data_IF_152438842448
#
_entry.id   IF_152438842448
#
_cell.length_a   1.000
_cell.length_b   1.000
_cell.length_c   1.000
_cell.angle_alpha   90.00
_cell.angle_beta   90.00
_cell.angle_gamma   90.00
#
_symmetry.space_group_name_H-M   'P 1'
#
loop_
_entity.id
_entity.type
_entity.pdbx_description
1 polymer ?
#
# COMPACT_ATOMS: atom_id res chain seq x y z
N UNK A 1 -16.39 -3.14 -12.53
CA UNK A 1 -17.87 -2.77 -11.96
C UNK A 1 -18.78 -3.46 -11.17
N UNK A 2 -19.31 -4.36 -11.07
CA UNK A 2 -19.96 -5.11 -10.06
C UNK A 2 -19.19 -5.41 -8.73
N UNK A 3 -18.03 -5.97 -8.46
CA UNK A 3 -17.49 -5.70 -7.04
C UNK A 3 -16.89 -4.27 -6.70
N UNK A 4 -16.79 -3.56 -7.43
CA UNK A 4 -16.93 -1.60 -6.68
C UNK A 4 -18.33 -1.79 -6.20
N UNK A 5 -19.31 -1.90 -6.86
CA UNK A 5 -20.48 -2.02 -6.57
C UNK A 5 -21.25 -2.41 -5.21
N UNK A 6 -20.66 -3.49 -5.22
CA UNK A 6 -20.61 -4.40 -3.96
C UNK A 6 -20.27 -3.94 -2.73
N UNK A 7 -18.68 -3.53 -2.53
CA UNK A 7 -17.71 -2.56 -1.72
C UNK A 7 -18.78 -1.31 -1.40
N UNK A 8 -18.94 -0.39 -2.37
CA UNK A 8 -19.92 0.62 -1.82
C UNK A 8 -21.37 0.12 -1.10
N UNK A 9 -22.13 -1.19 -1.68
CA UNK A 9 -22.84 -1.45 -0.41
C UNK A 9 -22.75 -1.96 0.34
N UNK A 10 -21.36 -2.99 0.44
CA UNK A 10 -21.21 -3.21 2.59
C UNK A 10 -21.10 -2.04 2.86
N UNK A 11 -20.35 -1.30 2.52
CA UNK A 11 -20.09 0.01 2.92
C UNK A 11 -21.41 0.96 4.08
N UNK A 12 -22.26 0.94 2.65
CA UNK A 12 -23.32 1.78 3.00
C UNK A 12 -24.03 0.72 4.18
N UNK A 13 -24.20 -0.03 4.13
CA UNK A 13 -25.06 -1.29 4.79
C UNK A 13 -24.57 -0.92 6.32
N UNK A 14 -22.99 -1.32 6.58
CA UNK A 14 -22.08 -0.70 7.96
C UNK A 14 -22.72 0.79 8.75
N UNK A 15 -22.49 1.55 7.58
CA UNK A 15 -23.48 3.31 8.00
C UNK A 15 -25.01 2.86 8.69
N UNK A 16 -25.43 1.83 7.83
CA UNK A 16 -27.23 2.04 8.19
C UNK A 16 -27.32 1.05 9.09
N UNK A 17 -26.74 -0.35 9.54
CA UNK A 17 -26.50 -0.89 10.14
C UNK A 17 -26.99 -0.85 11.77
N UNK A 18 -25.76 0.35 12.28
CA UNK A 18 -25.63 0.39 13.48
C UNK A 18 -25.56 -0.13 15.10
N UNK A 19 -25.38 -1.74 14.26
CA UNK A 19 -25.46 -2.49 15.17
C UNK A 19 -24.13 -3.31 15.48
N UNK A 20 -23.29 -3.40 16.39
CA UNK A 20 -22.07 -3.87 16.54
C UNK A 20 -22.15 -5.31 16.30
N UNK A 21 -23.00 -5.81 16.43
CA UNK A 21 -23.00 -7.51 16.11
C UNK A 21 -22.97 -7.99 14.35
N UNK A 22 -23.35 -6.88 14.24
CA UNK A 22 -22.92 -6.95 12.11
C UNK A 22 -21.47 -5.56 11.48
N UNK A 23 -21.11 -5.67 12.24
CA UNK A 23 -19.93 -4.81 12.05
C UNK A 23 -18.37 -5.50 11.75
N UNK A 24 -18.39 -6.64 12.25
CA UNK A 24 -17.60 -7.69 12.63
C UNK A 24 -17.55 -8.34 10.89
N UNK A 25 -18.70 -9.04 10.56
CA UNK A 25 -19.35 -9.51 9.48
C UNK A 25 -18.91 -8.72 8.36
N UNK A 26 -19.85 -7.52 8.70
CA UNK A 26 -19.60 -6.22 7.06
C UNK A 26 -18.24 -6.17 7.30
N UNK A 27 -17.69 -6.18 7.75
CA UNK A 27 -15.34 -5.87 7.92
C UNK A 27 -14.99 -7.09 7.23
N UNK A 28 -15.07 -8.25 7.43
CA UNK A 28 -14.64 -9.37 6.77
C UNK A 28 -15.42 -9.50 5.14
N UNK A 29 -16.44 -9.37 5.52
CA UNK A 29 -17.32 -9.47 3.93
C UNK A 29 -16.17 -8.07 2.83
N UNK A 30 -16.16 -6.78 3.69
CA UNK A 30 -15.57 -5.72 2.96
C UNK A 30 -14.07 -6.35 2.44
N UNK A 31 -13.14 -6.58 3.28
CA UNK A 31 -12.11 -7.65 3.00
C UNK A 31 -11.96 -8.57 1.85
N UNK A 32 -12.93 -9.15 2.41
CA UNK A 32 -13.05 -10.72 0.87
C UNK A 32 -12.87 -9.76 -0.40
N UNK A 33 -14.02 -8.86 -0.36
CA UNK A 33 -14.70 -8.40 -1.97
C UNK A 33 -13.13 -7.40 -2.47
N UNK A 34 -12.40 -6.56 -0.92
CA UNK A 34 -11.16 -5.63 -1.71
C UNK A 34 -10.05 -7.09 -2.27
N UNK A 35 -10.10 -8.37 -1.56
CA UNK A 35 -9.36 -9.26 -1.92
C UNK A 35 -9.23 -9.50 -3.28
N UNK A 36 -10.45 -9.87 -3.62
CA UNK A 36 -11.13 -10.47 -5.14
C UNK A 36 -11.26 -9.22 -6.02
N UNK A 37 -11.23 -8.40 -6.10
CA UNK A 37 -10.72 -6.97 -6.46
C UNK A 37 -9.31 -6.72 -6.72
N UNK A 38 -8.74 -7.56 -5.96
CA UNK A 38 -7.08 -6.98 -6.10
C UNK A 38 -6.42 -8.32 -6.98
N UNK A 39 -7.10 -9.32 -6.81
CA UNK A 39 -6.94 -11.01 -7.21
C UNK A 39 -7.62 -10.74 -8.60
N UNK A 40 -8.24 -10.26 -9.13
CA UNK A 40 -8.87 -9.50 -10.52
C UNK A 40 -8.27 -8.98 -11.47
N UNK A 41 -7.61 -8.16 -10.60
CA UNK A 41 -6.86 -6.84 -11.45
C UNK A 41 -5.32 -7.24 -11.85
N UNK A 42 -4.92 -8.26 -10.80
CA UNK A 42 -3.48 -8.77 -11.11
C UNK A 42 -3.42 -10.22 -11.90
N UNK A 43 -4.80 -10.50 -12.13
CA UNK A 43 -4.94 -11.66 -12.97
C UNK A 43 -5.47 -11.54 -14.79
N UNK A 44 -6.06 -9.55 -14.42
CA UNK A 44 -5.97 -8.94 -16.04
C UNK A 44 -4.90 -8.61 -16.52
N UNK A 45 -4.04 -7.80 -15.36
CA UNK A 45 -2.37 -7.63 -15.80
C UNK A 45 -1.80 -8.31 -15.83
N UNK A 46 -2.04 -9.93 -15.33
CA UNK A 46 -0.92 -10.61 -16.15
C UNK A 46 -1.04 -11.21 -17.50
N UNK A 47 -1.38 -10.89 -17.96
CA UNK A 47 -2.23 -11.49 -19.23
C UNK A 47 -1.85 -10.05 -20.51
N UNK A 48 -1.41 -8.85 -19.51
CA UNK A 48 -1.49 -7.80 -20.81
C UNK A 48 -0.04 -6.92 -20.84
N UNK A 49 1.01 -6.97 -19.41
CA UNK A 49 2.21 -6.31 -19.32
C UNK A 49 3.23 -6.91 -18.94
N UNK A 50 4.33 -6.97 -20.18
CA UNK A 50 5.44 -6.50 -20.36
C UNK A 50 5.93 -5.12 -19.91
N UNK A 51 5.08 -4.48 -19.73
CA UNK A 51 5.09 -2.77 -20.00
C UNK A 51 5.01 -2.04 -18.41
N UNK A 52 4.86 -2.44 -17.43
CA UNK A 52 4.51 -1.42 -16.34
C UNK A 52 6.12 -1.21 -16.06
N UNK A 53 6.83 0.37 -16.35
CA UNK A 53 7.65 1.04 -15.22
C UNK A 53 7.27 1.84 -14.09
N UNK A 54 8.17 0.66 -13.09
CA UNK A 54 7.88 0.89 -11.92
C UNK A 54 8.52 2.13 -11.27
N UNK A 55 9.92 2.94 -12.10
CA UNK A 55 10.44 4.06 -11.34
C UNK A 55 9.06 5.48 -11.99
N UNK A 56 8.81 5.10 -13.37
CA UNK A 56 8.11 5.99 -13.84
C UNK A 56 6.48 6.21 -13.09
N UNK A 57 6.14 5.06 -13.22
CA UNK A 57 4.52 4.66 -11.89
C UNK A 57 5.20 5.78 -10.61
N UNK A 58 5.84 5.40 -10.11
CA UNK A 58 6.27 6.10 -8.54
C UNK A 58 6.69 7.10 -9.04
N UNK A 59 7.22 7.86 -9.73
CA UNK A 59 7.36 9.64 -10.20
C UNK A 59 5.82 10.22 -10.10
N UNK A 60 4.90 9.87 -10.84
CA UNK A 60 3.68 10.08 -11.60
C UNK A 60 2.90 10.47 -9.57
N UNK A 61 3.27 9.49 -8.99
CA UNK A 61 2.53 9.12 -7.85
C UNK A 61 3.20 10.40 -6.58
N UNK A 62 4.08 10.41 -6.81
CA UNK A 62 5.03 11.41 -6.05
C UNK A 62 5.03 12.63 -6.88
N UNK A 63 4.97 13.16 -7.94
CA UNK A 63 4.38 14.80 -8.61
C UNK A 63 2.94 15.09 -8.45
N UNK A 64 1.90 14.31 -8.09
CA UNK A 64 0.44 14.34 -7.47
C UNK A 64 0.92 14.73 -5.98
N UNK A 65 1.97 15.03 -5.38
CA UNK A 65 1.54 15.58 -3.95
C UNK A 65 2.39 16.72 -3.65
N UNK A 66 1.72 17.54 -3.20
CA UNK A 66 2.02 18.87 -2.91
C UNK A 66 2.28 19.87 -1.82
N UNK A 67 1.77 19.00 -0.70
CA UNK A 67 1.98 19.31 0.94
C UNK A 67 3.35 18.60 1.61
N UNK A 68 3.93 17.68 0.79
CA UNK A 68 5.27 17.19 1.55
C UNK A 68 5.88 17.00 0.64
N UNK A 69 7.76 16.97 0.73
CA UNK A 69 8.73 16.85 -0.47
C UNK A 69 9.19 15.35 -0.45
N UNK A 70 8.91 14.81 -1.81
CA UNK A 70 9.02 13.25 -1.33
C UNK A 70 10.26 13.25 -2.55
N UNK A 71 11.12 12.58 -2.07
CA UNK A 71 12.62 11.69 -2.62
C UNK A 71 11.89 10.56 -3.09
N UNK A 72 12.52 10.14 -4.52
CA UNK A 72 12.82 8.53 -4.73
C UNK A 72 14.13 8.35 -4.60
N UNK A 73 14.60 7.41 -4.32
CA UNK A 73 16.06 6.66 -4.91
C UNK A 73 15.52 5.41 -5.13
N UNK A 74 16.01 4.99 -6.32
CA UNK A 74 15.50 4.10 -7.53
C UNK A 74 16.59 3.11 -7.94
N UNK A 75 17.16 2.00 -7.41
CA UNK A 75 18.61 1.25 -7.58
C UNK A 75 17.97 -0.24 -7.81
N UNK A 76 17.75 -0.07 -8.92
CA UNK A 76 17.24 -1.67 -9.70
C UNK A 76 17.54 -1.96 -11.03
N UNK A 77 18.96 -2.48 -10.36
CA UNK A 77 19.48 -3.57 -12.05
C UNK A 77 18.68 -4.33 -12.60
N UNK A 78 18.07 -4.15 -13.69
CA UNK A 78 16.83 -5.21 -14.37
C UNK A 78 15.17 -5.26 -14.24
N UNK A 79 14.43 -6.09 -14.01
CA UNK A 79 13.77 -6.09 -14.17
C UNK A 79 12.88 -6.51 -12.67
N UNK A 80 12.27 -6.15 -12.22
CA UNK A 80 11.18 -7.04 -10.92
C UNK A 80 9.93 -7.53 -11.61
N UNK A 81 10.28 -8.72 -10.60
CA UNK A 81 8.62 -9.19 -10.99
C UNK A 81 7.88 -8.42 -11.26
N UNK A 82 6.37 -8.69 -12.11
CA UNK A 82 5.22 -8.11 -11.72
C UNK A 82 4.32 -8.32 -10.61
N UNK A 83 4.41 -8.90 -9.45
CA UNK A 83 3.73 -9.38 -8.92
C UNK A 83 4.38 -8.25 -7.56
N UNK A 84 5.71 -8.01 -7.80
CA UNK A 84 6.23 -7.27 -6.84
C UNK A 84 6.20 -5.55 -7.23
N UNK A 85 6.02 -5.05 -8.42
CA UNK A 85 5.63 -3.99 -8.97
C UNK A 85 4.29 -3.70 -8.71
N UNK A 86 3.79 -4.37 -8.96
CA UNK A 86 2.08 -3.76 -8.53
C UNK A 86 1.66 -3.82 -6.92
N UNK A 87 2.62 -4.39 -5.76
CA UNK A 87 2.64 -4.50 -4.39
C UNK A 87 3.08 -3.29 -4.12
N UNK A 88 4.45 -2.95 -4.59
CA UNK A 88 5.36 -1.93 -4.03
C UNK A 88 4.38 -0.63 -5.14
N UNK A 89 3.91 -0.52 -6.12
CA UNK A 89 2.99 0.98 -6.26
C UNK A 89 2.07 0.96 -5.54
N UNK A 90 1.09 -0.15 -5.24
CA UNK A 90 -0.33 0.07 -4.25
C UNK A 90 0.55 0.18 -3.05
N UNK A 91 1.60 -0.03 -2.20
CA UNK A 91 2.15 0.25 -0.50
C UNK A 91 2.33 1.67 -0.95
N UNK A 92 2.83 2.18 -1.79
CA UNK A 92 3.38 3.55 -2.15
C UNK A 92 2.20 4.20 -2.23
N UNK A 93 1.33 4.27 -3.02
CA UNK A 93 -0.04 4.93 -2.95
C UNK A 93 -0.71 4.95 -1.76
N UNK A 94 -0.75 4.12 -0.85
CA UNK A 94 -1.60 3.58 0.60
C UNK A 94 -0.35 4.76 1.64
N UNK A 95 1.22 4.53 1.26
CA UNK A 95 1.76 5.18 2.25
C UNK A 95 2.04 6.55 1.97
N UNK A 96 1.94 7.49 0.75
CA UNK A 96 1.64 8.50 0.49
C UNK A 96 0.19 8.99 0.83
N UNK A 97 -0.54 8.35 0.69
CA UNK A 97 -2.19 9.38 1.20
C UNK A 97 -2.16 9.03 2.69
N UNK A 98 -1.60 8.12 3.39
CA UNK A 98 -1.19 8.13 4.70
C UNK A 98 -0.43 9.39 4.94
N UNK A 99 0.26 9.75 4.67
CA UNK A 99 1.45 11.04 4.78
C UNK A 99 0.66 12.07 4.84
N UNK A 100 -0.23 12.25 3.56
CA UNK A 100 -1.38 13.81 3.21
C UNK A 100 -2.49 13.48 4.58
N UNK A 101 -2.85 12.33 4.82
CA UNK A 101 -3.78 12.83 5.49
C UNK A 101 -3.52 12.93 6.88
N UNK A 102 -2.43 12.07 7.34
CA UNK A 102 -2.05 11.71 9.00
C UNK A 102 -0.88 12.41 9.86
N UNK A 103 0.11 12.88 8.37
CA UNK A 103 1.23 13.32 9.07
C UNK A 103 1.58 14.40 8.73
N UNK A 104 1.92 15.11 9.48
CA UNK A 104 2.75 16.47 9.21
C UNK A 104 3.70 16.57 8.88
N UNK A 105 4.56 15.93 8.17
CA UNK A 105 5.92 15.45 7.53
C UNK A 105 5.80 16.70 6.85
N UNK A 106 7.04 17.15 6.30
CA UNK A 106 7.60 18.19 5.40
C UNK A 106 8.49 17.39 4.63
N UNK A 107 8.90 16.33 4.45
CA UNK A 107 9.72 15.63 3.83
C UNK A 107 9.85 14.27 4.43
N UNK A 108 9.88 13.33 3.06
CA UNK A 108 9.31 11.67 3.06
C UNK A 108 10.61 11.11 2.01
N UNK A 109 10.89 9.75 2.18
CA UNK A 109 11.76 9.60 0.94
C UNK A 109 11.56 7.90 1.08
N UNK A 110 11.26 7.32 -0.42
CA UNK A 110 11.14 6.28 -0.94
C UNK A 110 11.92 5.85 -1.68
N UNK A 111 12.68 4.66 -1.01
CA UNK A 111 13.73 3.84 -2.00
C UNK A 111 13.65 2.57 -2.19
N UNK A 112 13.76 2.21 -3.44
CA UNK A 112 13.67 1.04 -4.38
C UNK A 112 14.89 0.47 -4.68
N UNK A 113 15.15 -0.33 -3.82
CA UNK A 113 16.47 -1.46 -4.27
C UNK A 113 16.34 -2.92 -4.85
N UNK A 114 17.06 -3.19 -5.36
CA UNK A 114 16.84 -4.40 -6.06
C UNK A 114 18.54 -5.21 -5.48
N UNK A 115 18.57 -5.86 -4.77
CA UNK A 115 20.11 -7.13 -4.11
C UNK A 115 19.83 -8.27 -5.21
N UNK A 116 20.80 -9.00 -4.74
CA UNK A 116 21.01 -10.19 -5.53
C UNK A 116 19.78 -11.56 -4.35
N UNK A 117 19.85 -11.34 -3.19
CA UNK A 117 18.58 -12.34 -2.39
C UNK A 117 17.22 -11.91 -2.09
N UNK A 118 17.17 -10.36 -2.47
CA UNK A 118 16.17 -10.02 -1.90
C UNK A 118 15.19 -8.22 -2.97
N UNK A 119 14.41 -8.23 -2.91
CA UNK A 119 14.02 -6.51 -3.47
C UNK A 119 13.56 -5.79 -1.87
N UNK A 120 13.88 -4.79 -1.47
CA UNK A 120 14.16 -3.63 -0.66
C UNK A 120 12.80 -2.73 -1.17
N UNK A 121 11.65 -2.64 -0.26
CA UNK A 121 10.85 -1.06 -0.71
C UNK A 121 11.18 -0.44 0.78
N UNK A 122 11.70 0.90 1.08
CA UNK A 122 11.66 1.86 2.14
C UNK A 122 10.53 2.79 2.18
N UNK A 123 9.80 3.35 2.75
CA UNK A 123 9.45 4.68 2.91
C UNK A 123 9.58 5.20 4.21
N UNK A 124 10.05 6.38 4.27
CA UNK A 124 9.99 6.94 5.70
C UNK A 124 9.77 8.78 5.57
N UNK A 125 9.02 9.04 6.10
CA UNK A 125 8.49 10.25 6.70
C UNK A 125 8.99 11.67 7.43
N UNK A 126 9.31 12.21 7.97
CA UNK A 126 10.15 13.22 9.21
C UNK A 126 8.57 14.05 9.95
N UNK A 127 7.61 13.14 10.00
CA UNK A 127 6.65 13.96 10.68
C UNK A 127 6.56 13.20 12.07
N UNK A 128 6.04 13.60 13.01
CA UNK A 128 5.88 13.90 14.56
C UNK A 128 4.72 13.54 15.12
N UNK A 129 3.54 13.74 14.22
CA UNK A 129 2.23 13.19 15.00
C UNK A 129 2.21 11.54 14.60
N UNK A 130 2.44 10.71 15.11
CA UNK A 130 2.48 9.21 15.69
C UNK A 130 0.54 9.46 15.92
N UNK A 131 -0.51 8.75 14.90
CA UNK A 131 -1.51 8.88 15.07
C UNK A 131 -1.68 7.52 15.84
N UNK A 132 -1.55 7.73 17.23
CA UNK A 132 -1.48 6.65 18.25
C UNK A 132 -3.17 6.19 18.86
N UNK A 133 -4.02 6.28 17.59
CA UNK A 133 -4.80 5.76 17.44
C UNK A 133 -4.98 3.73 17.34
N UNK A 134 -5.55 3.36 18.49
CA UNK A 134 -5.29 1.79 18.42
C UNK A 134 -6.09 1.11 17.13
N UNK A 135 -5.88 1.77 16.06
CA UNK A 135 -6.47 1.26 14.67
C UNK A 135 -4.99 0.87 13.80
N UNK A 136 -4.62 -0.07 14.07
CA UNK A 136 -4.09 -1.07 12.80
C UNK A 136 -4.50 -1.05 11.67
N UNK A 137 -4.79 0.82 10.88
CA UNK A 137 -6.50 0.88 10.11
C UNK A 137 -5.89 0.08 8.88
N UNK A 138 -7.31 -0.11 8.38
CA UNK A 138 -7.29 -1.29 6.86
C UNK A 138 -6.27 -1.18 6.23
N UNK A 139 -5.91 0.26 5.66
CA UNK A 139 -4.70 0.07 4.67
C UNK A 139 -3.54 -0.44 5.36
N UNK A 140 -2.90 -0.80 6.88
CA UNK A 140 -1.70 -1.26 7.07
C UNK A 140 -1.74 -2.17 7.02
N UNK A 141 -3.12 -3.22 7.44
CA UNK A 141 -3.74 -4.54 7.26
C UNK A 141 -3.17 -5.00 6.09
N UNK A 142 -3.84 -4.34 4.70
CA UNK A 142 -3.72 -4.32 3.10
C UNK A 142 -2.39 -4.56 3.05
N UNK A 143 -1.52 -3.83 3.55
CA UNK A 143 -0.23 -3.96 3.17
C UNK A 143 0.51 -4.84 3.56
N UNK A 144 0.25 -5.47 4.76
CA UNK A 144 0.88 -6.68 5.63
C UNK A 144 0.48 -8.16 4.96
N UNK A 145 -1.01 -8.28 4.39
CA UNK A 145 -1.67 -9.32 3.29
C UNK A 145 -0.85 -9.14 2.13
N UNK A 146 -0.66 -7.83 1.18
CA UNK A 146 -0.40 -8.08 0.39
C UNK A 146 1.15 -8.59 0.22
N UNK A 147 2.18 -7.88 0.96
CA UNK A 147 3.39 -8.69 1.81
C UNK A 147 3.55 -10.15 1.73
N UNK A 148 3.00 -10.66 2.75
CA UNK A 148 2.28 -11.53 3.28
C UNK A 148 2.13 -12.40 1.88
N UNK A 149 1.10 -12.30 0.51
CA UNK A 149 1.35 -13.06 -0.17
C UNK A 149 2.12 -13.29 -1.24
N UNK A 150 3.54 -12.51 -1.17
CA UNK A 150 4.98 -12.71 -2.01
C UNK A 150 6.15 -13.45 -0.96
N UNK A 151 5.35 -13.85 -0.31
CA UNK A 151 6.65 -14.45 1.09
C UNK A 151 7.24 -13.55 1.61
N UNK A 152 7.26 -12.05 1.52
CA UNK A 152 7.91 -11.23 1.94
C UNK A 152 7.61 -10.39 3.48
N UNK A 153 8.41 -10.03 4.34
CA UNK A 153 8.37 -9.52 5.60
C UNK A 153 8.41 -7.88 5.24
N UNK A 154 6.83 -7.30 6.14
CA UNK A 154 7.12 -5.45 6.00
C UNK A 154 7.36 -5.26 7.94
N UNK A 155 7.90 -4.27 8.14
CA UNK A 155 8.33 -3.63 9.10
C UNK A 155 7.37 -2.52 9.17
N UNK A 156 6.77 -1.81 10.54
CA UNK A 156 6.13 -0.44 10.88
C UNK A 156 7.39 -0.20 11.92
N UNK A 157 7.90 0.91 12.22
CA UNK A 157 8.33 1.99 13.09
C UNK A 157 8.53 3.33 12.88
N UNK A 158 8.16 3.58 14.64
CA UNK A 158 7.51 5.36 14.61
C UNK A 158 8.03 5.72 15.64
N UNK A 159 9.60 5.80 15.62
CA UNK A 159 10.79 6.45 16.57
C UNK A 159 11.44 7.75 15.83
N UNK A 160 11.14 7.69 14.82
CA UNK A 160 11.78 9.46 14.07
C UNK A 160 10.79 9.56 13.36
N UNK A 161 9.37 9.45 12.99
CA UNK A 161 8.78 9.65 11.76
C UNK A 161 8.15 8.13 11.74
N UNK A 162 7.30 8.31 10.41
CA UNK A 162 6.80 6.78 9.99
C UNK A 162 7.49 5.97 9.29
N UNK A 163 8.03 5.10 9.41
CA UNK A 163 9.33 4.54 8.24
C UNK A 163 8.56 2.67 8.12
N UNK A 164 8.20 2.84 6.92
CA UNK A 164 7.76 1.64 6.13
C UNK A 164 9.11 0.64 5.71
N UNK A 165 9.38 -0.37 6.54
CA UNK A 165 10.35 -1.42 5.53
C UNK A 165 10.00 -2.79 4.87
N UNK A 166 10.18 -3.18 3.97
CA UNK A 166 9.38 -4.22 3.20
C UNK A 166 10.52 -4.57 2.34
N UNK A 167 11.20 -5.80 2.70
CA UNK A 167 11.69 -7.21 1.83
C UNK A 167 10.90 -8.10 1.71
N UNK A 168 11.52 -8.78 0.20
CA UNK A 168 10.21 -9.86 -0.32
C UNK A 168 11.91 -10.80 -0.76
N UNK A 169 12.21 -11.88 -0.42
CA UNK A 169 12.97 -13.25 -1.09
C UNK A 169 12.89 -13.08 -2.72
N UNK A 170 13.89 -12.86 -3.38
CA UNK A 170 14.32 -13.15 -4.69
C UNK A 170 14.20 -14.74 -4.75
#
# INVERSE_FOLDING_TARGET
HMLTRSLLQVGALKVIAGDDALDEPLTELQNTLNTAMTNVRTSVHDLHDDAIDLESTLHEIIDGVNTTKISLEYDVEGTLPNPIKYAFIAIVKEAVNNIQKHSNAKNASIRVCMHPGFYLLSIVDNGTKISTADSRGIGLSNMEERVRALNGVIRFDTEHGFKITIIIRR
#
